data_IF_257745161310
#
_entry.id   IF_257745161310
#
_cell.length_a   1.000
_cell.length_b   1.000
_cell.length_c   1.000
_cell.angle_alpha   90.00
_cell.angle_beta   90.00
_cell.angle_gamma   90.00
#
_symmetry.space_group_name_H-M   'P 1'
#
loop_
_entity.id
_entity.type
_entity.pdbx_description
1 polymer ?
#
# COMPACT_ATOMS: atom_id res chain seq x y z
N UNK A 1 -24.25 -3.08 32.50
CA UNK A 1 -23.04 -2.90 32.26
C UNK A 1 -23.62 -3.87 30.31
N UNK A 2 -23.49 -3.82 29.68
CA UNK A 2 -23.77 -4.91 28.77
C UNK A 2 -22.25 -5.33 27.70
N UNK A 3 -22.22 -6.46 27.96
CA UNK A 3 -20.71 -7.09 27.72
C UNK A 3 -20.24 -6.69 26.06
N UNK A 4 -19.50 -6.38 25.55
CA UNK A 4 -19.08 -6.56 24.57
C UNK A 4 -18.88 -8.17 23.59
N UNK A 5 -19.42 -8.51 22.42
CA UNK A 5 -19.13 -9.69 22.06
C UNK A 5 -18.66 -8.96 20.82
N UNK A 6 -17.53 -10.18 20.87
CA UNK A 6 -16.58 -10.05 19.44
C UNK A 6 -17.51 -10.89 18.56
N UNK A 7 -17.94 -10.48 16.94
CA UNK A 7 -18.19 -11.09 15.81
C UNK A 7 -17.22 -11.49 14.76
N UNK A 8 -17.31 -12.37 14.15
CA UNK A 8 -16.31 -12.27 12.92
C UNK A 8 -17.48 -12.16 11.47
N UNK A 9 -17.02 -11.67 10.54
CA UNK A 9 -17.84 -11.26 9.54
C UNK A 9 -17.45 -9.71 8.59
N UNK A 10 -17.54 -9.85 7.18
CA UNK A 10 -17.38 -7.98 6.51
C UNK A 10 -18.47 -7.72 6.35
N UNK A 11 -18.69 -6.98 5.56
CA UNK A 11 -19.33 -5.97 5.40
C UNK A 11 -20.89 -6.72 4.58
N UNK A 12 -21.05 -7.48 4.25
CA UNK A 12 -22.24 -8.67 3.95
C UNK A 12 -22.73 -8.91 5.20
N UNK A 13 -22.26 -9.16 6.29
CA UNK A 13 -22.90 -9.77 7.73
C UNK A 13 -23.04 -8.35 8.25
N UNK A 14 -22.99 -7.48 8.40
CA UNK A 14 -23.65 -6.04 8.57
C UNK A 14 -24.86 -5.92 8.19
N UNK A 15 -25.05 -6.18 6.58
CA UNK A 15 -26.41 -5.75 5.55
C UNK A 15 -27.30 -6.65 6.65
N UNK A 16 -27.34 -7.13 6.96
CA UNK A 16 -28.66 -8.09 7.74
C UNK A 16 -29.00 -7.47 8.69
N UNK A 17 -28.22 -6.15 9.42
CA UNK A 17 -29.11 -5.28 10.88
C UNK A 17 -29.38 -4.60 10.32
N UNK A 18 -30.62 -3.83 11.29
CA UNK A 18 -31.32 -2.38 10.37
C UNK A 18 -30.41 -1.75 11.59
N UNK A 19 -29.98 -0.57 10.66
CA UNK A 19 -28.82 0.56 11.43
C UNK A 19 -29.82 1.39 12.47
N UNK A 20 -30.93 1.59 12.59
CA UNK A 20 -31.57 2.59 13.54
C UNK A 20 -31.90 1.36 14.86
N UNK A 21 -31.65 0.20 14.78
CA UNK A 21 -32.15 -0.81 16.18
C UNK A 21 -30.30 -1.29 16.72
N UNK A 22 -29.54 -0.39 16.08
CA UNK A 22 -28.15 -1.17 16.69
C UNK A 22 -27.43 -0.12 17.46
N UNK A 23 -27.01 -0.15 18.47
CA UNK A 23 -26.06 0.86 19.32
C UNK A 23 -24.81 1.28 18.66
N UNK A 24 -23.89 2.62 18.45
CA UNK A 24 -23.45 3.01 17.98
C UNK A 24 -21.95 2.27 18.42
N UNK A 25 -22.14 1.66 20.28
CA UNK A 25 -21.31 0.85 20.70
C UNK A 25 -21.37 -0.73 20.32
N UNK A 26 -21.69 -0.86 19.14
CA UNK A 26 -21.60 -2.18 18.84
C UNK A 26 -20.94 -2.43 17.76
N UNK A 27 -20.63 -1.10 17.50
CA UNK A 27 -19.64 -1.00 16.06
C UNK A 27 -18.09 -0.04 16.59
N UNK A 28 -18.31 -0.39 18.04
CA UNK A 28 -16.30 0.06 18.21
C UNK A 28 -15.84 -0.82 17.94
N UNK A 29 -14.93 -0.66 16.93
CA UNK A 29 -13.77 -1.63 16.85
C UNK A 29 -12.77 -1.14 17.43
N UNK A 30 -11.41 -1.99 18.32
CA UNK A 30 -10.52 -1.45 19.11
C UNK A 30 -9.59 -1.32 17.92
N UNK A 31 -9.16 -0.16 17.18
CA UNK A 31 -8.16 -0.02 16.22
C UNK A 31 -7.34 -1.12 16.12
N UNK A 32 -7.16 -1.32 15.61
CA UNK A 32 -5.63 -2.37 15.40
C UNK A 32 -5.09 -1.64 14.31
N UNK A 33 -3.93 -0.99 14.45
CA UNK A 33 -3.00 -0.38 12.91
C UNK A 33 -3.66 1.09 12.18
N UNK A 34 -4.32 1.24 12.16
CA UNK A 34 -4.42 2.77 11.80
C UNK A 34 -2.98 3.86 12.00
N UNK A 35 -2.21 4.13 11.23
CA UNK A 35 -1.13 4.56 11.04
C UNK A 35 -1.88 6.20 12.17
N UNK A 36 -0.75 6.55 12.78
CA UNK A 36 -1.21 8.06 13.87
C UNK A 36 -1.79 9.01 13.20
N UNK A 37 -1.95 9.01 11.60
CA UNK A 37 -2.32 10.27 11.00
C UNK A 37 -3.52 10.37 10.43
N UNK A 38 -4.42 9.34 10.65
CA UNK A 38 -6.06 9.42 9.77
C UNK A 38 -6.94 9.17 10.64
N UNK A 39 -6.97 9.86 11.87
CA UNK A 39 -8.11 10.29 12.63
C UNK A 39 -7.80 11.53 13.35
N UNK A 40 -8.96 12.76 13.16
CA UNK A 40 -9.02 14.06 14.19
C UNK A 40 -9.12 13.40 15.43
N UNK A 41 -8.09 13.20 16.84
CA UNK A 41 -9.10 12.51 17.48
C UNK A 41 -10.17 13.44 18.68
N UNK A 42 -10.97 13.02 18.45
CA UNK A 42 -12.40 13.56 18.86
C UNK A 42 -12.18 14.19 20.44
N UNK A 43 -12.69 15.05 21.06
CA UNK A 43 -12.68 15.33 22.67
C UNK A 43 -13.14 14.10 23.16
N UNK A 44 -12.31 13.44 24.39
CA UNK A 44 -12.80 12.28 25.33
C UNK A 44 -12.47 10.60 24.85
N UNK A 45 -11.73 10.65 23.56
CA UNK A 45 -10.70 9.80 22.91
C UNK A 45 -9.85 9.28 23.90
N UNK A 46 -10.00 8.20 23.98
CA UNK A 46 -9.02 7.37 25.18
C UNK A 46 -7.88 6.72 24.26
N UNK A 47 -6.57 6.96 24.98
CA UNK A 47 -5.41 6.45 24.37
C UNK A 47 -5.45 5.00 24.71
N UNK A 48 -4.71 3.92 23.97
CA UNK A 48 -4.92 3.11 24.22
C UNK A 48 -3.90 2.54 25.54
N UNK A 49 -2.87 2.97 25.06
CA UNK A 49 -1.61 2.80 26.35
C UNK A 49 -1.93 3.50 27.64
N UNK A 50 -1.99 4.39 27.65
CA UNK A 50 -1.92 5.40 28.70
C UNK A 50 -3.54 5.57 29.62
N UNK A 51 -4.62 4.90 28.70
CA UNK A 51 -6.18 5.26 29.27
C UNK A 51 -6.69 6.26 29.73
N UNK A 52 -5.70 7.17 29.11
CA UNK A 52 -6.06 8.95 29.36
C UNK A 52 -6.94 9.29 28.22
N UNK A 53 -7.76 10.65 28.21
CA UNK A 53 -8.58 10.81 27.36
C UNK A 53 -8.14 11.85 26.62
N UNK A 54 -8.84 12.35 25.27
CA UNK A 54 -7.66 13.75 24.65
C UNK A 54 -9.00 15.01 25.35
N UNK A 55 -8.58 16.01 25.97
CA UNK A 55 -9.47 16.30 26.68
C UNK A 55 -8.98 18.33 26.11
N UNK A 56 -9.95 19.27 25.41
CA UNK A 56 -9.85 20.24 24.96
C UNK A 56 -9.28 21.10 26.02
N UNK A 57 -8.09 21.88 25.95
CA UNK A 57 -8.14 23.10 26.40
C UNK A 57 -7.75 24.19 25.80
N UNK A 58 -7.99 25.39 27.03
CA UNK A 58 -7.77 27.24 26.74
C UNK A 58 -6.47 27.08 26.16
N UNK A 59 -6.13 27.61 25.36
CA UNK A 59 -4.62 28.33 24.87
C UNK A 59 -3.78 28.69 25.84
N UNK A 60 -4.72 29.46 26.99
CA UNK A 60 -3.70 29.78 28.41
C UNK A 60 -3.22 28.73 28.79
N UNK A 61 -4.14 27.82 29.46
CA UNK A 61 -3.60 26.62 29.92
C UNK A 61 -2.18 25.49 29.43
N UNK A 62 -1.98 25.65 27.98
CA UNK A 62 -1.25 24.78 27.57
C UNK A 62 0.03 24.99 27.74
N UNK A 63 0.52 25.70 28.67
CA UNK A 63 2.21 25.43 29.76
C UNK A 63 1.68 24.71 30.43
N UNK A 64 0.32 24.89 31.51
CA UNK A 64 0.33 24.55 32.64
C UNK A 64 -0.57 23.06 32.55
N UNK A 65 -0.70 22.77 31.59
CA UNK A 65 -1.40 21.10 31.22
C UNK A 65 -0.50 19.84 31.67
N UNK A 66 -1.33 19.42 32.55
CA UNK A 66 -0.65 17.98 32.97
C UNK A 66 -1.20 16.71 32.54
N UNK A 67 -0.62 15.69 32.33
CA UNK A 67 -1.75 14.42 31.60
C UNK A 67 -2.39 13.70 33.07
N UNK A 68 -2.17 14.00 33.92
CA UNK A 68 -2.58 13.58 35.10
C UNK A 68 -4.40 14.19 35.31
N UNK A 69 -4.48 14.91 34.38
CA UNK A 69 -5.10 15.90 34.08
C UNK A 69 -6.46 15.45 33.23
N UNK A 70 -6.31 14.15 32.82
CA UNK A 70 -6.83 13.67 31.74
C UNK A 70 -6.70 12.33 31.57
N UNK A 71 -7.88 12.45 32.74
CA UNK A 71 -8.49 11.09 33.52
C UNK A 71 -9.78 10.88 32.89
N UNK A 72 -10.42 9.76 32.70
CA UNK A 72 -11.76 9.51 32.31
C UNK A 72 -12.91 10.39 32.82
N UNK A 73 -12.48 10.97 34.04
CA UNK A 73 -13.14 11.39 34.68
C UNK A 73 -13.35 13.36 34.30
N UNK A 74 -12.46 13.53 33.52
CA UNK A 74 -12.03 14.57 33.58
C UNK A 74 -13.07 15.96 32.49
N UNK A 75 -13.23 16.97 33.13
CA UNK A 75 -14.48 17.91 31.91
C UNK A 75 -13.26 18.60 31.41
N UNK A 76 -14.09 19.44 30.48
CA UNK A 76 -13.30 20.53 29.75
C UNK A 76 -14.62 21.59 29.61
N UNK A 77 -14.55 22.44 30.01
CA UNK A 77 -15.64 23.90 29.17
C UNK A 77 -15.05 24.56 28.49
N UNK A 78 -13.54 23.89 27.85
CA UNK A 78 -12.94 24.52 26.28
C UNK A 78 -13.62 24.10 24.76
N UNK A 79 -13.91 24.92 24.40
CA UNK A 79 -14.85 24.96 23.18
C UNK A 79 -14.13 23.93 22.08
N UNK A 80 -14.98 23.43 21.30
CA UNK A 80 -13.86 22.53 20.22
C UNK A 80 -14.51 22.49 19.42
N UNK A 81 -13.76 22.38 17.82
CA UNK A 81 -14.33 22.49 16.86
C UNK A 81 -15.70 23.87 16.62
N UNK A 82 -15.53 25.39 17.41
CA UNK A 82 -16.39 26.12 16.62
C UNK A 82 -16.34 26.72 15.23
N UNK A 83 -17.46 26.01 15.07
CA UNK A 83 -17.77 26.77 13.34
C UNK A 83 -17.46 28.29 13.92
N UNK A 84 -16.67 29.01 13.13
CA UNK A 84 -16.74 30.42 12.53
C UNK A 84 -17.41 30.81 11.29
N UNK A 85 -17.87 31.49 10.86
CA UNK A 85 -18.60 31.84 9.56
C UNK A 85 -17.77 32.97 8.72
N UNK A 86 -16.88 31.83 7.60
CA UNK A 86 -16.05 32.15 6.85
C UNK A 86 -14.48 31.64 7.06
N UNK A 87 -14.77 30.55 8.30
CA UNK A 87 -13.35 30.06 8.51
C UNK A 87 -12.60 29.07 7.15
N UNK A 88 -13.80 28.25 7.23
CA UNK A 88 -13.20 27.24 5.60
C UNK A 88 -12.75 28.44 4.38
N UNK A 89 -13.37 29.44 4.15
CA UNK A 89 -12.59 29.72 3.18
C UNK A 89 -11.01 30.69 3.62
N UNK A 90 -11.45 31.07 5.25
CA UNK A 90 -9.89 31.84 5.17
C UNK A 90 -8.45 30.71 4.94
N UNK A 91 -9.35 29.42 5.58
CA UNK A 91 -8.12 28.47 5.65
C UNK A 91 -8.18 27.79 3.99
N UNK A 92 -9.05 27.59 2.86
CA UNK A 92 -8.62 27.56 1.81
C UNK A 92 -7.72 28.64 0.72
N UNK A 93 -8.07 30.26 1.21
CA UNK A 93 -7.27 31.54 1.00
C UNK A 93 -5.84 31.15 1.95
N UNK A 94 -5.59 30.79 2.79
CA UNK A 94 -4.40 30.86 2.73
C UNK A 94 -3.57 29.74 2.37
N UNK A 95 -3.80 28.12 2.26
CA UNK A 95 -3.77 27.33 1.63
C UNK A 95 -3.36 27.69 0.53
N UNK A 96 -3.95 28.11 -0.17
CA UNK A 96 -3.45 28.55 -1.97
C UNK A 96 -2.01 29.48 -2.05
N UNK A 97 -2.61 30.34 -1.09
CA UNK A 97 -1.36 31.49 -0.64
C UNK A 97 0.26 31.25 -0.54
N UNK A 98 -0.04 29.59 0.63
CA UNK A 98 1.48 28.73 0.73
C UNK A 98 1.48 28.01 -0.32
N UNK A 99 0.66 27.49 -0.92
CA UNK A 99 1.00 26.56 -2.51
C UNK A 99 1.95 27.63 -3.29
N UNK A 100 1.44 28.72 -3.16
CA UNK A 100 2.03 29.84 -4.43
C UNK A 100 3.62 29.90 -4.15
N UNK A 101 3.54 30.30 -3.02
CA UNK A 101 4.70 30.72 -2.48
C UNK A 101 5.98 29.73 -1.92
N UNK A 102 5.47 28.70 -1.83
CA UNK A 102 6.26 27.50 -1.90
C UNK A 102 6.22 26.48 -3.66
N UNK A 103 5.50 27.43 -4.33
CA UNK A 103 6.06 26.97 -5.57
C UNK A 103 5.12 25.25 -6.10
N UNK A 104 4.33 25.35 -5.26
CA UNK A 104 3.52 23.96 -5.52
C UNK A 104 3.08 23.48 -6.79
N UNK A 105 2.60 24.31 -7.67
CA UNK A 105 1.83 24.35 -9.02
C UNK A 105 3.19 24.87 -9.79
N UNK A 106 4.29 25.48 -9.74
CA UNK A 106 5.35 24.88 -10.44
C UNK A 106 4.91 24.26 -11.59
N UNK A 107 5.45 23.47 -12.44
CA UNK A 107 5.19 22.68 -13.24
C UNK A 107 6.72 21.80 -12.92
N UNK A 108 7.14 20.74 -11.92
CA UNK A 108 8.09 20.24 -11.54
C UNK A 108 8.71 19.35 -12.76
N UNK A 109 9.63 19.86 -13.58
CA UNK A 109 10.61 18.93 -14.69
C UNK A 109 10.54 17.42 -14.09
N UNK A 110 10.05 17.24 -14.45
CA UNK A 110 9.77 15.37 -14.60
C UNK A 110 11.28 15.06 -14.60
N UNK A 111 12.00 15.29 -14.19
CA UNK A 111 13.38 14.33 -14.52
C UNK A 111 13.03 12.73 -14.55
N UNK A 112 13.05 12.15 -15.84
CA UNK A 112 13.00 11.30 -16.59
C UNK A 112 14.07 10.44 -15.71
N UNK A 113 14.35 10.46 -14.50
CA UNK A 113 15.33 9.75 -13.86
C UNK A 113 15.30 8.16 -14.27
N UNK A 114 16.36 7.99 -15.01
CA UNK A 114 16.50 6.31 -15.97
C UNK A 114 16.30 5.71 -14.50
N UNK A 115 15.00 4.51 -14.36
CA UNK A 115 15.28 4.00 -13.23
C UNK A 115 16.27 2.73 -13.65
N UNK A 116 16.92 3.35 -12.03
CA UNK A 116 18.31 2.07 -11.78
C UNK A 116 17.69 0.48 -12.00
N UNK A 117 17.95 0.11 -12.91
CA UNK A 117 17.55 -1.39 -13.15
C UNK A 117 18.70 -1.93 -12.13
N UNK A 118 17.86 -2.94 -11.33
CA UNK A 118 18.83 -3.95 -10.31
C UNK A 118 19.67 -5.32 -11.02
N UNK A 119 19.28 -5.76 -12.58
CA UNK A 119 19.42 -6.59 -13.42
C UNK A 119 19.10 -6.16 -14.91
N UNK A 120 20.70 -6.48 -15.11
CA UNK A 120 20.77 -6.17 -16.76
C UNK A 120 20.52 -6.76 -17.87
N UNK A 121 19.68 -7.91 -17.14
CA UNK A 121 18.77 -9.07 -17.91
C UNK A 121 18.01 -9.32 -17.63
N UNK A 122 16.97 -8.98 -18.66
CA UNK A 122 15.79 -9.64 -18.92
C UNK A 122 15.51 -10.92 -18.85
N UNK A 123 14.83 -10.92 -17.81
CA UNK A 123 14.24 -12.30 -16.96
C UNK A 123 12.91 -12.72 -17.66
N UNK A 124 12.85 -14.20 -18.28
CA UNK A 124 11.65 -14.26 -19.43
C UNK A 124 10.31 -14.67 -18.36
N UNK A 125 9.30 -15.04 -19.10
CA UNK A 125 8.08 -15.13 -17.86
C UNK A 125 8.15 -16.55 -17.69
N UNK A 126 8.85 -17.46 -18.20
CA UNK A 126 8.80 -18.89 -17.78
C UNK A 126 9.46 -19.23 -16.24
N UNK A 127 10.20 -18.12 -16.09
CA UNK A 127 10.70 -18.05 -14.64
C UNK A 127 10.18 -17.44 -13.51
N UNK A 128 9.00 -16.78 -14.06
CA UNK A 128 8.18 -15.90 -13.04
C UNK A 128 7.62 -16.93 -12.00
N UNK A 129 7.40 -16.44 -10.78
CA UNK A 129 6.65 -17.43 -9.76
C UNK A 129 5.53 -17.53 -9.91
N UNK A 130 4.23 -18.55 -9.57
CA UNK A 130 3.28 -19.18 -9.61
C UNK A 130 2.46 -17.55 -9.49
N UNK A 131 2.96 -16.80 -8.34
CA UNK A 131 1.79 -16.07 -7.74
C UNK A 131 1.88 -14.80 -8.93
N UNK A 132 3.03 -14.07 -9.77
CA UNK A 132 3.01 -13.43 -10.69
C UNK A 132 2.26 -13.68 -12.09
N UNK A 133 2.60 -15.29 -12.19
CA UNK A 133 1.60 -15.74 -13.17
C UNK A 133 0.17 -16.15 -13.32
N UNK A 134 -0.35 -16.16 -12.01
CA UNK A 134 -1.92 -16.21 -11.82
C UNK A 134 -2.53 -14.32 -11.70
N UNK A 135 -1.74 -13.61 -10.93
CA UNK A 135 -1.47 -12.30 -11.51
C UNK A 135 -1.75 -11.94 -12.84
N UNK A 136 -1.33 -12.58 -14.15
CA UNK A 136 -0.97 -12.38 -15.20
C UNK A 136 -2.14 -12.92 -15.96
N UNK A 137 -2.76 -13.98 -15.06
CA UNK A 137 -4.22 -14.95 -15.80
C UNK A 137 -5.29 -13.72 -15.81
N UNK A 138 -5.47 -12.68 -14.94
CA UNK A 138 -6.13 -11.53 -14.35
C UNK A 138 -6.60 -12.22 -13.40
N UNK A 139 -6.88 -11.18 -12.61
CA UNK A 139 -7.69 -11.02 -11.34
C UNK A 139 -9.54 -10.22 -11.05
N UNK A 140 -10.45 -11.07 -10.55
CA UNK A 140 -11.79 -10.33 -9.60
C UNK A 140 -11.77 -9.22 -8.63
N UNK A 141 -10.65 -9.72 -7.50
CA UNK A 141 -10.40 -9.12 -6.57
C UNK A 141 -8.88 -9.02 -6.53
N UNK A 142 -8.52 -7.90 -5.79
CA UNK A 142 -7.18 -7.46 -5.45
C UNK A 142 -6.11 -6.60 -6.82
N UNK A 143 -6.92 -6.44 -7.67
CA UNK A 143 -6.15 -5.47 -8.97
C UNK A 143 -5.31 -4.44 -8.96
N UNK A 144 -5.49 -3.65 -8.09
CA UNK A 144 -5.07 -2.16 -7.16
C UNK A 144 -3.55 -2.99 -6.67
N UNK A 145 -3.71 -4.31 -5.65
CA UNK A 145 -2.43 -4.21 -4.93
C UNK A 145 -1.57 -5.16 -5.80
N UNK A 146 -2.33 -5.45 -6.64
CA UNK A 146 -1.34 -6.58 -7.74
C UNK A 146 -1.01 -6.04 -8.82
N UNK A 147 -1.41 -4.63 -9.26
CA UNK A 147 -0.97 -3.23 -10.30
C UNK A 147 0.82 -3.41 -9.69
N UNK A 148 0.69 -2.73 -8.53
CA UNK A 148 1.74 -2.32 -7.24
C UNK A 148 3.09 -3.28 -8.02
N UNK A 149 2.40 -4.27 -7.51
CA UNK A 149 3.36 -5.73 -7.20
C UNK A 149 3.53 -6.63 -8.42
N UNK A 150 2.93 -6.19 -9.78
CA UNK A 150 3.54 -6.46 -11.00
C UNK A 150 4.25 -5.38 -11.69
N UNK A 151 4.28 -3.99 -11.79
CA UNK A 151 4.78 -3.50 -12.24
C UNK A 151 6.35 -3.43 -11.39
N UNK A 152 6.42 -3.21 -9.85
CA UNK A 152 7.90 -3.58 -9.32
C UNK A 152 7.99 -4.81 -9.31
N UNK A 153 7.78 -5.67 -9.75
CA UNK A 153 8.35 -7.28 -10.13
C UNK A 153 8.76 -7.59 -11.25
N UNK A 154 8.19 -6.86 -12.71
CA UNK A 154 8.53 -6.45 -13.59
C UNK A 154 10.29 -5.60 -14.12
N UNK A 155 9.96 -4.49 -13.38
CA UNK A 155 10.96 -3.88 -13.26
C UNK A 155 12.57 -4.16 -12.60
N UNK A 156 12.09 -4.94 -11.36
CA UNK A 156 13.14 -5.61 -11.07
C UNK A 156 13.86 -6.91 -11.53
N UNK A 157 13.21 -7.41 -12.32
CA UNK A 157 13.93 -8.54 -13.34
C UNK A 157 13.97 -8.00 -14.72
N UNK A 158 14.34 -6.90 -15.05
CA UNK A 158 15.56 -6.36 -16.29
C UNK A 158 14.00 -5.89 -17.38
N UNK A 159 12.77 -5.49 -16.69
CA UNK A 159 11.52 -4.98 -18.30
C UNK A 159 11.59 -3.40 -18.68
N UNK A 160 11.71 -3.43 -19.73
CA UNK A 160 11.86 -1.98 -19.98
C UNK A 160 10.51 -1.66 -19.34
N UNK A 161 10.93 0.38 -19.44
CA UNK A 161 9.16 0.80 -19.36
C UNK A 161 8.00 0.43 -19.83
N UNK A 162 8.53 0.78 -21.07
CA UNK A 162 7.21 0.61 -22.63
C UNK A 162 6.65 -0.37 -22.13
N UNK A 163 7.68 -1.82 -22.44
CA UNK A 163 7.27 -3.30 -22.13
C UNK A 163 6.65 -3.50 -20.48
N UNK A 164 6.50 -2.68 -19.57
CA UNK A 164 5.93 -2.85 -18.29
C UNK A 164 4.64 -1.83 -18.41
N UNK A 165 4.42 -1.15 -19.44
CA UNK A 165 3.56 -0.50 -19.72
C UNK A 165 2.47 -1.51 -20.93
N UNK A 166 2.90 -1.78 -21.67
CA UNK A 166 2.03 -2.86 -22.58
C UNK A 166 1.81 -4.05 -22.08
N UNK A 167 2.84 -4.72 -21.12
CA UNK A 167 2.04 -5.73 -20.23
C UNK A 167 1.27 -5.29 -19.51
N UNK A 168 0.84 -4.25 -18.30
CA UNK A 168 0.41 -3.86 -17.43
C UNK A 168 -1.06 -3.57 -18.01
N UNK A 169 -1.18 -3.39 -19.66
CA UNK A 169 -2.23 -3.27 -20.23
C UNK A 169 -3.04 -4.64 -20.53
N UNK A 170 -1.92 -5.07 -21.07
CA UNK A 170 -2.52 -6.75 -21.62
C UNK A 170 -3.40 -7.41 -20.44
N UNK A 171 -2.34 -7.26 -19.49
CA UNK A 171 -2.56 -7.83 -17.73
C UNK A 171 -4.54 -7.33 -17.33
N UNK A 172 -4.47 -6.29 -17.64
CA UNK A 172 -5.95 -5.05 -17.30
C UNK A 172 -6.55 -6.01 -18.35
N UNK A 173 -6.34 -5.81 -19.68
CA UNK A 173 -7.30 -6.63 -20.60
C UNK A 173 -8.11 -8.11 -19.91
N UNK A 174 -7.22 -8.61 -19.28
CA UNK A 174 -7.68 -10.07 -18.49
C UNK A 174 -8.77 -9.75 -17.40
N UNK A 175 -8.70 -8.96 -16.95
CA UNK A 175 -9.11 -8.29 -15.28
C UNK A 175 -10.84 -8.06 -15.72
N UNK A 176 -11.41 -8.87 -14.75
CA UNK A 176 -13.33 -8.03 -14.59
C UNK A 176 -13.32 -7.77 -13.05
N UNK A 177 -13.77 -6.53 -12.92
CA UNK A 177 -13.86 -5.76 -13.95
C UNK A 177 -12.44 -5.32 -14.10
N UNK A 178 -12.25 -4.62 -15.37
CA UNK A 178 -11.10 -3.56 -15.61
C UNK A 178 -10.83 -2.69 -14.80
N UNK A 179 -9.40 -2.52 -14.22
CA UNK A 179 -9.04 -0.98 -13.35
C UNK A 179 -9.00 -0.15 -14.62
N UNK A 180 -9.86 1.35 -14.27
CA UNK A 180 -9.54 2.45 -15.28
C UNK A 180 -8.63 2.89 -15.43
N UNK A 181 -7.85 3.48 -17.12
CA UNK A 181 -7.10 3.48 -17.36
C UNK A 181 -6.16 4.95 -16.80
N UNK A 182 -7.14 5.97 -16.35
CA UNK A 182 -6.58 7.19 -15.33
C UNK A 182 -6.13 6.37 -14.32
N UNK A 183 -6.25 5.30 -13.35
CA UNK A 183 -5.70 4.86 -12.29
C UNK A 183 -4.47 3.96 -12.95
N UNK A 184 -4.03 3.44 -13.56
CA UNK A 184 -2.80 2.71 -13.94
C UNK A 184 -2.07 3.93 -14.71
N UNK A 185 -2.76 4.59 -15.18
CA UNK A 185 -1.86 6.03 -15.53
C UNK A 185 -1.18 6.57 -14.35
N UNK A 186 -1.81 6.93 -13.84
CA UNK A 186 -1.37 7.63 -12.60
C UNK A 186 -0.56 6.66 -11.85
N UNK A 187 -0.27 5.46 -11.90
CA UNK A 187 0.28 5.07 -10.96
C UNK A 187 1.72 4.46 -12.05
N UNK A 188 1.63 4.43 -13.11
CA UNK A 188 2.54 4.05 -13.70
C UNK A 188 3.22 5.68 -13.54
N UNK A 189 2.90 7.12 -13.94
CA UNK A 189 3.57 8.21 -14.13
C UNK A 189 3.94 7.82 -12.21
N UNK A 190 3.21 7.83 -11.45
CA UNK A 190 3.67 7.69 -10.22
C UNK A 190 5.38 7.19 -9.78
N UNK A 191 5.26 5.85 -10.48
CA UNK A 191 6.43 4.68 -10.40
C UNK A 191 7.35 5.69 -11.25
N UNK A 192 7.02 5.91 -12.17
CA UNK A 192 8.25 6.55 -12.96
C UNK A 192 9.18 7.28 -12.52
N UNK A 193 8.58 8.21 -11.22
CA UNK A 193 9.31 9.63 -10.61
C UNK A 193 9.55 9.12 -9.43
N UNK A 194 9.83 7.70 -9.46
CA UNK A 194 10.54 7.25 -8.14
C UNK A 194 12.21 7.44 -8.55
N UNK A 195 12.82 8.13 -7.03
CA UNK A 195 14.28 7.64 -7.70
C UNK A 195 15.22 6.46 -7.18
N UNK A 196 14.49 5.75 -6.26
CA UNK A 196 15.05 4.86 -6.15
C UNK A 196 13.85 2.98 -6.47
N UNK A 197 14.58 2.04 -6.94
CA UNK A 197 13.96 1.06 -6.90
C UNK A 197 13.68 0.20 -6.38
N UNK A 198 12.03 0.69 -6.66
CA UNK A 198 11.08 -0.39 -5.32
C UNK A 198 10.91 -1.56 -5.53
N UNK A 199 10.58 -2.11 -4.20
CA UNK A 199 11.19 -3.62 -4.12
C UNK A 199 9.20 -3.69 -4.26
N UNK A 200 8.87 -5.06 -4.82
CA UNK A 200 7.24 -5.42 -4.37
C UNK A 200 7.59 -5.86 -3.14
N UNK A 201 6.28 -6.27 -2.60
CA UNK A 201 5.95 -6.27 -0.99
C UNK A 201 6.51 -7.69 -0.74
N UNK A 202 6.75 -8.08 0.56
CA UNK A 202 7.49 -9.32 0.43
C UNK A 202 6.21 -10.59 0.60
N UNK A 203 6.39 -11.88 0.78
CA UNK A 203 5.50 -12.51 0.72
C UNK A 203 5.11 -13.15 2.11
N UNK A 204 5.26 -12.61 2.95
CA UNK A 204 5.44 -12.85 4.67
C UNK A 204 4.08 -11.97 4.92
N UNK A 205 3.56 -10.78 4.27
CA UNK A 205 2.83 -10.05 4.36
C UNK A 205 1.11 -10.58 3.90
N UNK A 206 0.29 -10.87 4.47
CA UNK A 206 -0.91 -11.40 4.36
C UNK A 206 -1.84 -10.72 3.40
N UNK A 207 -1.59 -9.56 3.80
CA UNK A 207 -2.04 -8.69 3.00
C UNK A 207 -2.15 -8.17 1.12
N UNK A 208 -0.95 -8.98 0.96
CA UNK A 208 -0.28 -8.89 -0.76
C UNK A 208 -0.63 -10.15 -1.55
N UNK A 209 -0.57 -11.06 -1.18
CA UNK A 209 -0.45 -12.55 -1.65
C UNK A 209 -1.33 -13.45 -1.88
N UNK A 210 -1.68 -13.61 -0.01
CA UNK A 210 -2.26 -14.67 0.65
C UNK A 210 -3.72 -14.55 1.22
N UNK A 211 -4.46 -13.12 0.84
CA UNK A 211 -5.52 -12.38 1.21
C UNK A 211 -6.14 -12.32 -0.19
N UNK A 212 -5.49 -12.47 -0.87
CA UNK A 212 -6.28 -11.95 -2.39
C UNK A 212 -5.62 -13.57 -3.39
N UNK A 213 -5.46 -14.78 -2.59
CA UNK A 213 -5.53 -15.89 -3.06
C UNK A 213 -4.49 -16.06 -4.09
N UNK A 214 -3.93 -15.26 -4.49
CA UNK A 214 -2.44 -15.50 -5.90
C UNK A 214 -1.73 -15.98 -5.13
N UNK A 215 -1.10 -16.59 -4.06
CA UNK A 215 0.20 -17.17 -3.35
C UNK A 215 0.38 -18.64 -3.49
N UNK A 216 0.75 -19.40 -4.72
CA UNK A 216 0.96 -20.83 -4.33
C UNK A 216 2.56 -20.98 -4.01
N UNK A 217 2.40 -21.32 -2.59
CA UNK A 217 3.67 -21.83 -1.40
C UNK A 217 4.58 -22.61 -2.54
N UNK A 218 5.77 -23.02 -2.67
CA UNK A 218 6.57 -23.93 -3.11
C UNK A 218 7.99 -23.83 -2.29
N UNK A 219 8.96 -24.74 -2.85
CA UNK A 219 10.51 -24.30 -2.52
C UNK A 219 11.41 -23.58 -2.86
N UNK A 220 10.62 -23.11 -4.05
CA UNK A 220 11.57 -21.79 -4.36
C UNK A 220 11.47 -20.48 -3.78
N UNK A 221 9.94 -20.20 -3.35
CA UNK A 221 9.82 -19.17 -2.80
C UNK A 221 10.85 -18.36 -1.82
N UNK A 222 11.37 -17.19 -1.47
CA UNK A 222 11.91 -16.41 -1.23
C UNK A 222 11.55 -15.77 -0.20
N UNK A 223 11.94 -14.79 0.08
CA UNK A 223 11.74 -13.21 0.48
C UNK A 223 10.57 -12.42 -0.26
N UNK A 224 10.42 -12.52 -1.57
CA UNK A 224 9.54 -11.69 -2.32
C UNK A 224 9.75 -12.27 -3.50
N UNK A 225 8.81 -11.95 -4.42
CA UNK A 225 9.06 -12.76 -5.84
C UNK A 225 9.46 -12.56 -6.91
N UNK A 226 10.63 -11.65 -6.80
CA UNK A 226 11.92 -11.17 -7.08
C UNK A 226 12.91 -11.89 -7.14
N UNK A 227 13.37 -12.66 -5.70
CA UNK A 227 14.15 -13.66 -5.01
C UNK A 227 13.48 -14.84 -6.02
N UNK A 228 12.49 -15.04 -6.11
CA UNK A 228 12.08 -16.20 -7.05
C UNK A 228 12.86 -16.78 -7.76
N UNK A 229 12.40 -15.68 -8.96
CA UNK A 229 12.64 -15.62 -10.65
C UNK A 229 14.30 -15.48 -10.84
N UNK A 230 15.00 -14.56 -10.09
CA UNK A 230 16.64 -14.62 -10.02
C UNK A 230 16.96 -15.74 -9.40
N UNK A 231 16.79 -16.45 -8.49
CA UNK A 231 17.34 -17.91 -8.25
C UNK A 231 16.88 -18.90 -9.34
N UNK A 232 15.68 -18.85 -9.71
CA UNK A 232 15.82 -20.04 -10.68
C UNK A 232 16.15 -19.49 -12.01
N UNK A 233 16.60 -18.70 -12.60
CA UNK A 233 17.26 -18.03 -13.68
C UNK A 233 18.49 -18.58 -13.39
N UNK A 234 19.41 -18.17 -12.17
CA UNK A 234 20.76 -18.00 -12.14
C UNK A 234 20.71 -19.72 -12.10
N UNK A 235 20.24 -20.49 -11.35
CA UNK A 235 20.57 -21.88 -11.03
C UNK A 235 20.09 -22.62 -13.17
N UNK A 236 19.46 -22.02 -13.81
CA UNK A 236 19.55 -22.89 -15.22
C UNK A 236 20.27 -22.29 -16.09
N UNK A 237 20.95 -21.00 -15.54
CA UNK A 237 22.09 -20.21 -16.82
C UNK A 237 23.14 -20.84 -15.86
N UNK A 238 23.82 -21.24 -15.09
CA UNK A 238 24.75 -21.75 -14.57
C UNK A 238 24.71 -23.65 -15.12
N UNK A 239 23.76 -23.95 -14.83
CA UNK A 239 23.55 -25.53 -15.88
C UNK A 239 24.06 -25.40 -17.05
N UNK A 240 23.20 -24.59 -18.25
CA UNK A 240 23.67 -24.50 -19.60
C UNK A 240 25.22 -24.00 -19.49
N UNK A 241 25.63 -23.19 -18.91
CA UNK A 241 27.30 -23.45 -18.89
C UNK A 241 28.14 -24.38 -18.88
N UNK A 242 27.57 -24.97 -17.81
CA UNK A 242 28.03 -26.66 -17.45
C UNK A 242 28.03 -27.29 -18.44
N UNK A 243 27.17 -27.40 -19.61
CA UNK A 243 26.73 -28.00 -20.20
C UNK A 243 27.64 -27.91 -21.79
N UNK A 244 27.20 -26.60 -22.25
CA UNK A 244 28.50 -26.05 -22.79
C UNK A 244 29.50 -26.22 -22.97
N UNK A 245 30.35 -26.48 -21.37
CA UNK A 245 31.75 -26.70 -21.53
C UNK A 245 32.07 -27.98 -21.29
N UNK A 246 31.58 -28.78 -20.78
CA UNK A 246 31.40 -30.16 -20.74
C UNK A 246 31.38 -30.68 -23.05
N UNK A 247 30.28 -30.38 -23.54
CA UNK A 247 30.61 -30.20 -25.04
C UNK A 247 31.14 -29.99 -26.10
N UNK A 248 32.25 -29.27 -25.12
CA UNK A 248 33.72 -28.50 -25.85
C UNK A 248 34.27 -29.44 -25.27
N UNK A 249 34.64 -29.59 -24.41
CA UNK A 249 35.65 -31.04 -23.88
C UNK A 249 35.58 -32.06 -24.70
N UNK A 250 34.41 -32.38 -25.05
CA UNK A 250 34.35 -33.75 -25.78
C UNK A 250 34.36 -33.83 -27.20
N UNK A 251 34.58 -32.15 -27.42
CA UNK A 251 34.81 -32.16 -29.11
C UNK A 251 36.09 -31.87 -29.22
N UNK A 252 37.00 -31.62 -28.11
CA UNK A 252 38.45 -31.35 -28.49
C UNK A 252 39.46 -32.62 -27.92
N UNK A 253 39.03 -33.32 -27.29
CA UNK A 253 39.46 -34.37 -27.20
C UNK A 253 39.29 -36.06 -27.66
#
# INVERSE_FOLDING_TARGET
MDRIVAVEGGYSFLSKYNIKDISPYEFVEIEKNWGQRHLFRMPYSFNEKSWLISIPIKLSELKSFEPSRATPDAKSDAPFLVNKDGEAIELVEEALGWAHRVGFFAPKKIQETELKRKLDVKIPEEYFPPCIKNILNGLSDGKKRSLFTLVTFLSNVGWTFDEIQEKVREWNSKNNPKLSERYITTQLKWYARQVKPLMPYNCGSDEYYTSIGICQKNENCGKNPVNYAVSLYMKKFKEIKKDKIKKRRVKNG
#
